data_IF_459080489860
#
_entry.id   IF_459080489860
#
_cell.length_a   1.000
_cell.length_b   1.000
_cell.length_c   1.000
_cell.angle_alpha   90.00
_cell.angle_beta   90.00
_cell.angle_gamma   90.00
#
_symmetry.space_group_name_H-M   'P 1'
#
loop_
_entity.id
_entity.type
_entity.pdbx_description
1 polymer ?
#
# COMPACT_ATOMS: atom_id res chain seq x y z
N UNK A 1 34.86 1.66 -17.58
CA UNK A 1 33.88 1.80 -16.23
C UNK A 1 33.13 0.41 -16.39
N UNK A 2 33.69 -1.13 -15.38
CA UNK A 2 32.45 -1.78 -15.50
C UNK A 2 30.69 -1.34 -14.93
N UNK A 3 30.12 -0.92 -14.79
CA UNK A 3 28.92 -1.00 -14.84
C UNK A 3 27.79 -2.26 -14.52
N UNK A 4 28.54 -2.89 -13.52
CA UNK A 4 27.37 -3.90 -12.90
C UNK A 4 26.46 -3.37 -12.48
N UNK A 5 25.70 -3.10 -12.95
CA UNK A 5 24.51 -2.75 -12.11
C UNK A 5 23.48 -3.79 -11.54
N UNK A 6 23.94 -3.85 -10.24
CA UNK A 6 23.51 -4.91 -9.06
C UNK A 6 21.96 -4.98 -9.51
N UNK A 7 21.76 -5.89 -9.95
CA UNK A 7 20.44 -6.82 -10.13
C UNK A 7 19.96 -6.84 -8.92
N UNK A 8 19.44 -5.85 -7.95
CA UNK A 8 18.17 -5.93 -6.52
C UNK A 8 17.30 -7.17 -7.24
N UNK A 9 17.42 -8.45 -6.96
CA UNK A 9 16.41 -9.12 -6.86
C UNK A 9 15.39 -8.67 -5.55
N UNK A 10 14.42 -8.49 -6.57
CA UNK A 10 13.14 -7.94 -5.56
C UNK A 10 12.61 -9.56 -5.34
N UNK A 11 12.25 -9.55 -3.77
CA UNK A 11 11.88 -10.38 -3.34
C UNK A 11 10.21 -10.62 -3.58
N UNK A 12 9.55 -11.56 -3.47
CA UNK A 12 8.37 -11.98 -3.37
C UNK A 12 7.14 -10.75 -2.19
N UNK A 13 8.14 -11.01 -1.08
CA UNK A 13 8.15 -9.82 -0.10
C UNK A 13 7.95 -8.33 -0.27
N UNK A 14 8.80 -7.97 -1.21
CA UNK A 14 9.08 -6.60 -1.44
C UNK A 14 8.21 -6.41 -2.95
N UNK A 15 7.92 -7.34 -3.38
CA UNK A 15 6.55 -7.20 -4.21
C UNK A 15 5.11 -6.88 -3.67
N UNK A 16 5.29 -8.02 -2.85
CA UNK A 16 3.85 -7.40 -2.09
C UNK A 16 3.61 -6.32 -0.91
N UNK A 17 4.93 -6.10 -0.30
CA UNK A 17 4.83 -4.84 0.33
C UNK A 17 4.84 -3.33 -0.81
N UNK A 18 5.31 -3.17 -2.01
CA UNK A 18 4.79 -2.56 -2.94
C UNK A 18 3.93 -2.40 -3.32
N UNK A 19 2.39 -3.37 -3.73
CA UNK A 19 1.23 -3.45 -3.78
C UNK A 19 0.29 -2.93 -3.01
N UNK A 20 0.91 -4.08 -1.43
CA UNK A 20 0.61 -3.02 -0.24
C UNK A 20 0.64 -1.46 -0.06
N UNK A 21 1.36 -0.91 -0.48
CA UNK A 21 1.82 0.72 -0.50
C UNK A 21 0.91 1.37 -1.44
N UNK A 22 0.90 0.83 -2.68
CA UNK A 22 0.09 1.32 -3.79
C UNK A 22 -1.56 1.56 -3.35
N UNK A 23 -1.82 -0.11 -2.80
CA UNK A 23 -2.93 -0.41 -2.29
C UNK A 23 -3.88 1.07 -1.38
N UNK A 24 -2.74 1.29 -0.37
CA UNK A 24 -2.60 2.26 0.52
C UNK A 24 -2.99 3.75 0.10
N UNK A 25 -2.11 4.08 -0.99
CA UNK A 25 -2.30 5.52 -1.40
C UNK A 25 -3.44 5.38 -2.86
N UNK A 26 -3.79 4.57 -3.41
CA UNK A 26 -5.32 4.14 -4.11
C UNK A 26 -6.24 4.82 -3.20
N UNK A 27 -5.94 3.97 -1.50
CA UNK A 27 -7.41 3.96 -0.86
C UNK A 27 -7.24 4.85 0.05
N UNK A 28 -6.18 6.07 0.16
CA UNK A 28 -6.05 6.89 0.89
C UNK A 28 -7.19 8.15 1.05
N UNK A 29 -7.40 8.77 -0.30
CA UNK A 29 -8.75 9.57 -0.12
C UNK A 29 -9.71 9.04 0.36
N UNK A 30 -10.27 8.00 0.93
CA UNK A 30 -10.88 7.42 1.84
C UNK A 30 -11.26 7.77 3.04
N UNK A 31 -9.70 7.90 3.93
CA UNK A 31 -9.52 8.07 5.15
C UNK A 31 -9.62 9.79 5.31
N UNK A 32 -8.96 10.20 4.14
CA UNK A 32 -9.53 11.96 4.01
C UNK A 32 -11.31 12.48 4.45
N UNK A 33 -11.75 11.91 3.16
CA UNK A 33 -13.52 11.73 3.08
C UNK A 33 -13.84 11.61 4.29
N UNK A 34 -13.08 10.46 5.16
CA UNK A 34 -14.27 9.79 6.45
C UNK A 34 -13.48 11.20 7.40
N UNK A 35 -12.69 11.80 7.64
CA UNK A 35 -12.45 13.05 7.92
C UNK A 35 -13.12 14.24 7.86
N UNK A 36 -13.31 14.50 6.27
CA UNK A 36 -13.75 15.76 5.87
C UNK A 36 -15.86 15.60 6.01
N UNK A 37 -15.81 14.28 6.21
CA UNK A 37 -17.23 14.59 5.83
C UNK A 37 -17.70 13.46 6.54
N UNK A 38 -16.95 13.23 7.38
CA UNK A 38 -18.02 11.70 8.50
C UNK A 38 -18.32 10.58 7.64
N UNK A 39 -18.30 10.66 6.36
CA UNK A 39 -18.09 9.09 5.88
C UNK A 39 -17.90 8.00 6.18
N UNK A 40 -18.44 6.96 6.91
CA UNK A 40 -17.07 5.61 7.22
C UNK A 40 -16.66 5.30 5.53
N UNK A 41 -15.74 4.65 5.83
CA UNK A 41 -14.56 3.82 4.79
C UNK A 41 -15.78 2.40 4.91
N UNK A 42 -15.80 1.69 3.72
CA UNK A 42 -16.37 0.76 3.82
C UNK A 42 -15.61 -0.20 4.40
N UNK A 43 -16.16 -1.38 5.02
CA UNK A 43 -15.93 -2.10 6.08
C UNK A 43 -14.78 -3.31 4.62
N UNK A 44 -15.27 -3.80 3.99
CA UNK A 44 -14.08 -4.36 2.71
C UNK A 44 -12.88 -3.80 2.48
N UNK A 45 -13.21 -2.23 2.38
CA UNK A 45 -11.63 -1.68 2.26
C UNK A 45 -10.81 -1.51 3.41
N UNK A 46 -11.62 -0.97 4.32
CA UNK A 46 -10.82 -1.16 5.83
C UNK A 46 -10.16 -1.94 6.39
N UNK A 47 -10.39 -3.29 6.20
CA UNK A 47 -10.20 -4.27 6.79
C UNK A 47 -8.52 -4.64 5.61
N UNK A 48 -8.76 -4.68 4.51
CA UNK A 48 -7.56 -4.54 3.31
C UNK A 48 -6.65 -3.44 3.42
N UNK A 49 -7.18 -2.16 4.22
CA UNK A 49 -6.01 -1.45 4.11
C UNK A 49 -5.03 -1.66 5.62
N UNK A 50 -6.08 -2.33 6.73
CA UNK A 50 -5.29 -2.94 7.78
C UNK A 50 -3.94 -4.21 7.42
N UNK A 51 -4.77 -4.96 6.57
CA UNK A 51 -3.81 -6.21 6.15
C UNK A 51 -2.49 -5.54 5.14
N UNK A 52 -2.55 -4.87 4.04
CA UNK A 52 -1.50 -3.63 3.71
C UNK A 52 -0.73 -2.86 4.39
N UNK A 53 -1.65 -2.30 5.70
CA UNK A 53 -0.82 -1.87 6.88
C UNK A 53 0.25 -3.22 7.26
N UNK A 54 0.18 -4.23 7.43
CA UNK A 54 0.76 -5.34 7.99
C UNK A 54 1.87 -6.08 7.31
N UNK A 55 1.98 -5.56 5.95
CA UNK A 55 3.08 -5.94 5.38
C UNK A 55 4.13 -5.04 4.87
N UNK A 56 3.76 -3.72 5.35
CA UNK A 56 5.08 -2.53 5.30
C UNK A 56 5.93 -2.32 6.26
#
# INVERSE_FOLDING_TARGET
MDFSQSKKTFTEQDRKANEARDYLRQTDWLVVRKLETGQDIPADIAEKRAEARSLI
#
